data_IF_401257587232
#
_entry.id   IF_401257587232
#
_cell.length_a   1.000
_cell.length_b   1.000
_cell.length_c   1.000
_cell.angle_alpha   90.00
_cell.angle_beta   90.00
_cell.angle_gamma   90.00
#
_symmetry.space_group_name_H-M   'P 1'
#
loop_
_entity.id
_entity.type
_entity.pdbx_description
1 polymer ?
#
# COMPACT_ATOMS: atom_id res chain seq x y z
N UNK A 1 -3.70 -30.40 -36.13
CA UNK A 1 -5.05 -30.41 -36.36
C UNK A 1 -5.98 -29.43 -36.20
N UNK A 2 -6.14 -28.70 -37.56
CA UNK A 2 -6.27 -27.27 -37.25
C UNK A 2 -7.89 -26.91 -37.45
N UNK A 3 -8.27 -26.68 -36.39
CA UNK A 3 -9.82 -26.65 -36.39
C UNK A 3 -10.36 -25.23 -37.15
N UNK A 4 -9.45 -24.80 -37.39
CA UNK A 4 -9.79 -22.85 -38.12
C UNK A 4 -10.27 -23.66 -39.98
N UNK A 5 -9.34 -24.32 -40.33
CA UNK A 5 -9.35 -24.37 -41.71
C UNK A 5 -9.35 -26.72 -42.14
N UNK A 6 -8.98 -27.08 -41.30
CA UNK A 6 -9.08 -28.89 -41.65
C UNK A 6 -10.51 -29.52 -41.12
N UNK A 7 -11.06 -28.92 -39.98
CA UNK A 7 -12.00 -29.17 -38.83
C UNK A 7 -11.47 -30.09 -38.51
N UNK A 8 -11.53 -30.22 -36.95
CA UNK A 8 -10.99 -31.03 -35.69
C UNK A 8 -12.27 -32.35 -35.41
N UNK A 9 -11.45 -33.61 -34.81
CA UNK A 9 -12.49 -34.43 -34.10
C UNK A 9 -13.09 -34.07 -33.07
N UNK A 10 -13.74 -34.35 -32.47
CA UNK A 10 -13.73 -34.53 -30.64
C UNK A 10 -13.36 -35.81 -29.86
N UNK A 11 -13.05 -35.61 -28.75
CA UNK A 11 -12.04 -36.88 -27.75
C UNK A 11 -13.33 -38.02 -27.67
N UNK A 12 -14.68 -37.43 -28.89
CA UNK A 12 -15.91 -38.68 -28.68
C UNK A 12 -15.36 -39.54 -30.42
N UNK A 13 -14.83 -39.15 -30.90
CA UNK A 13 -14.64 -39.34 -32.50
C UNK A 13 -15.51 -39.03 -33.57
N UNK A 14 -16.23 -37.75 -33.08
CA UNK A 14 -17.18 -36.95 -33.98
C UNK A 14 -16.03 -36.00 -34.95
N UNK A 15 -16.59 -35.84 -36.23
CA UNK A 15 -15.95 -35.04 -37.15
C UNK A 15 -16.38 -33.79 -37.30
N UNK A 16 -15.65 -32.69 -36.86
CA UNK A 16 -16.71 -31.64 -37.28
C UNK A 16 -15.73 -30.53 -38.15
N UNK A 17 -16.43 -29.71 -38.87
CA UNK A 17 -16.24 -29.26 -40.12
C UNK A 17 -14.83 -28.05 -39.57
N UNK A 18 -14.97 -27.11 -40.84
CA UNK A 18 -13.38 -26.15 -40.51
C UNK A 18 -14.42 -25.11 -40.11
N UNK A 19 -13.98 -24.55 -38.92
CA UNK A 19 -14.76 -23.16 -38.62
C UNK A 19 -14.81 -21.86 -39.44
N UNK A 20 -14.05 -22.02 -40.93
CA UNK A 20 -14.19 -21.07 -41.67
C UNK A 20 -13.46 -21.84 -43.31
N UNK A 21 -14.56 -21.82 -43.90
CA UNK A 21 -14.52 -22.62 -45.08
C UNK A 21 -14.00 -22.11 -46.17
N UNK A 22 -13.09 -22.96 -46.81
CA UNK A 22 -12.11 -21.80 -48.23
C UNK A 22 -10.75 -21.08 -47.72
N UNK A 23 -10.24 -21.52 -46.44
CA UNK A 23 -9.20 -21.12 -46.24
C UNK A 23 -7.70 -21.99 -46.70
N UNK A 24 -6.82 -21.50 -47.45
CA UNK A 24 -5.89 -22.32 -47.88
C UNK A 24 -4.93 -22.74 -46.47
N UNK A 25 -5.01 -24.19 -47.19
CA UNK A 25 -4.58 -25.47 -45.46
C UNK A 25 -3.07 -25.00 -45.38
N UNK A 26 -2.94 -24.24 -44.18
CA UNK A 26 -1.85 -23.46 -43.45
C UNK A 26 -1.84 -23.84 -42.01
N UNK A 27 -1.16 -25.91 -42.03
CA UNK A 27 -0.92 -26.03 -40.85
C UNK A 27 0.13 -25.97 -40.32
N UNK A 28 0.73 -25.43 -38.83
CA UNK A 28 2.10 -24.96 -38.14
C UNK A 28 2.49 -26.78 -37.52
N UNK A 29 3.49 -27.50 -37.43
CA UNK A 29 3.75 -28.41 -36.68
C UNK A 29 3.64 -28.51 -35.32
N UNK A 30 3.13 -29.26 -33.98
CA UNK A 30 2.81 -29.41 -33.17
C UNK A 30 4.43 -29.60 -32.72
N UNK A 31 5.05 -29.67 -32.97
CA UNK A 31 6.23 -29.72 -32.10
C UNK A 31 6.77 -28.64 -31.62
N UNK A 32 6.41 -27.43 -32.64
CA UNK A 32 7.05 -25.93 -32.13
C UNK A 32 6.39 -25.59 -31.04
N UNK A 33 4.72 -25.87 -30.65
CA UNK A 33 4.33 -25.71 -29.51
C UNK A 33 4.97 -26.72 -27.98
N UNK A 34 5.28 -27.67 -28.33
CA UNK A 34 5.73 -28.17 -27.49
C UNK A 34 7.08 -28.00 -27.02
N UNK A 35 8.02 -27.47 -27.95
CA UNK A 35 9.20 -27.18 -27.62
C UNK A 35 9.08 -25.91 -26.60
N UNK A 36 7.89 -24.69 -27.19
CA UNK A 36 7.95 -23.17 -26.92
C UNK A 36 7.11 -23.00 -25.14
N UNK A 37 5.83 -24.07 -24.98
CA UNK A 37 5.82 -24.81 -23.87
C UNK A 37 6.51 -23.75 -22.63
N UNK A 38 7.40 -25.21 -22.42
CA UNK A 38 8.18 -24.62 -21.04
C UNK A 38 8.19 -23.07 -20.74
N UNK A 39 9.14 -22.73 -21.78
CA UNK A 39 9.68 -21.30 -21.81
C UNK A 39 8.66 -20.31 -21.70
N UNK A 40 7.06 -20.31 -22.09
CA UNK A 40 5.79 -19.85 -22.07
C UNK A 40 5.29 -19.82 -20.30
N UNK A 41 5.62 -20.97 -19.92
CA UNK A 41 5.30 -21.44 -18.88
C UNK A 41 6.46 -20.72 -17.53
N UNK A 42 7.50 -20.74 -17.83
CA UNK A 42 8.61 -20.07 -17.12
C UNK A 42 8.37 -18.50 -17.18
N UNK A 43 8.30 -17.94 -18.07
CA UNK A 43 7.68 -16.11 -18.45
C UNK A 43 6.74 -16.31 -17.31
N UNK A 44 5.28 -16.71 -17.38
CA UNK A 44 4.49 -16.56 -16.72
C UNK A 44 4.62 -16.85 -15.53
N UNK A 45 5.22 -17.79 -14.23
CA UNK A 45 5.98 -17.74 -13.27
C UNK A 45 6.66 -16.65 -12.49
N UNK A 46 7.62 -16.55 -13.66
CA UNK A 46 8.27 -14.78 -13.11
C UNK A 46 7.43 -13.64 -12.98
N UNK A 47 6.72 -13.32 -14.00
CA UNK A 47 6.07 -12.28 -14.02
C UNK A 47 5.32 -12.50 -13.06
N UNK A 48 4.32 -13.57 -12.42
CA UNK A 48 3.18 -14.10 -11.57
C UNK A 48 4.02 -13.58 -10.16
N UNK A 49 5.49 -14.09 -10.07
CA UNK A 49 6.05 -14.10 -8.59
C UNK A 49 6.34 -12.77 -8.06
N UNK A 50 7.03 -12.19 -9.90
CA UNK A 50 7.22 -10.43 -9.37
C UNK A 50 6.19 -9.63 -8.67
N UNK A 51 5.00 -9.74 -9.54
CA UNK A 51 3.78 -9.43 -9.08
C UNK A 51 2.57 -9.80 -7.62
N UNK A 52 3.02 -10.54 -6.80
CA UNK A 52 3.09 -11.15 -6.09
C UNK A 52 3.59 -10.58 -4.89
N UNK A 53 5.29 -10.67 -5.21
CA UNK A 53 6.31 -9.76 -4.49
C UNK A 53 6.07 -8.33 -4.07
N UNK A 54 5.43 -7.44 -5.37
CA UNK A 54 5.26 -6.25 -5.00
C UNK A 54 3.67 -5.77 -4.72
N UNK A 55 2.63 -6.80 -4.60
CA UNK A 55 1.51 -6.85 -3.56
C UNK A 55 1.84 -6.82 -2.10
N UNK A 56 2.16 -7.98 -2.16
CA UNK A 56 2.76 -9.00 -0.70
C UNK A 56 3.80 -7.37 0.20
N UNK A 57 4.51 -6.82 -0.50
CA UNK A 57 5.43 -5.91 -0.29
C UNK A 57 4.51 -4.26 0.61
N UNK A 58 3.50 -3.99 -0.73
CA UNK A 58 2.10 -3.48 -0.09
C UNK A 58 1.90 -3.32 0.75
N UNK A 59 1.38 -4.58 1.22
CA UNK A 59 0.42 -5.31 2.46
C UNK A 59 0.79 -5.01 3.67
N UNK A 60 2.64 -5.16 3.21
CA UNK A 60 3.25 -5.31 4.66
C UNK A 60 3.69 -3.93 5.36
N UNK A 61 3.76 -2.89 4.13
CA UNK A 61 4.01 -1.28 4.72
C UNK A 61 2.68 -0.98 5.36
N UNK A 62 1.78 -1.07 5.07
CA UNK A 62 0.26 -0.91 5.76
C UNK A 62 -0.58 -1.76 6.64
N UNK A 63 0.28 -2.81 6.80
CA UNK A 63 0.45 -3.58 7.98
C UNK A 63 1.29 -3.09 9.17
N UNK A 64 2.30 -3.06 8.49
CA UNK A 64 3.45 -1.91 9.64
C UNK A 64 2.94 -0.37 10.67
N UNK A 65 2.05 0.24 9.44
CA UNK A 65 1.78 1.49 9.43
C UNK A 65 0.79 1.24 10.43
N UNK A 66 -0.48 0.20 10.73
CA UNK A 66 -1.32 -0.23 11.51
C UNK A 66 -0.87 -0.51 12.78
N UNK A 67 0.42 -0.95 12.84
CA UNK A 67 0.89 -1.55 14.48
C UNK A 67 1.57 0.03 14.77
N UNK A 68 2.38 0.58 14.25
CA UNK A 68 2.81 1.64 14.38
C UNK A 68 1.94 2.93 15.02
N UNK A 69 0.28 2.88 14.21
CA UNK A 69 -0.63 3.29 14.86
C UNK A 69 -1.00 3.01 16.33
N UNK A 70 -0.83 2.09 16.49
CA UNK A 70 -1.18 1.77 17.54
C UNK A 70 -0.37 1.75 18.90
N UNK A 71 0.55 1.55 18.26
CA UNK A 71 1.94 1.88 19.10
C UNK A 71 2.06 3.45 19.84
N UNK A 72 2.04 4.11 18.60
CA UNK A 72 1.84 5.43 19.10
C UNK A 72 0.75 5.92 20.07
N UNK A 73 -0.28 5.57 19.98
CA UNK A 73 -1.56 6.26 20.65
C UNK A 73 -1.78 5.01 22.29
N UNK A 74 -1.24 4.34 22.07
CA UNK A 74 -0.94 3.10 23.34
C UNK A 74 0.21 3.62 24.26
N UNK A 75 1.46 4.08 23.52
CA UNK A 75 2.20 4.78 24.33
C UNK A 75 2.43 6.15 24.67
N UNK A 76 0.94 6.79 24.19
CA UNK A 76 0.63 8.04 24.92
C UNK A 76 -0.43 8.10 25.64
N UNK A 77 -1.34 7.13 25.67
CA UNK A 77 -1.52 7.22 26.84
C UNK A 77 -1.22 6.33 27.92
N UNK A 78 -0.70 5.40 27.59
CA UNK A 78 0.07 4.46 28.80
C UNK A 78 1.38 6.08 29.47
N UNK A 79 1.74 6.64 28.89
CA UNK A 79 2.81 7.58 29.22
C UNK A 79 2.49 9.20 30.03
N UNK A 80 1.06 9.34 29.46
CA UNK A 80 0.49 10.39 30.25
C UNK A 80 1.02 10.74 31.67
N UNK A 81 1.76 11.49 32.01
CA UNK A 81 2.26 11.86 33.72
C UNK A 81 2.30 13.23 33.46
N UNK A 82 1.37 14.07 34.22
CA UNK A 82 1.17 15.70 34.48
C UNK A 82 2.08 15.33 36.02
N UNK A 83 2.89 16.99 35.74
CA UNK A 83 3.73 17.10 37.08
C UNK A 83 4.77 16.50 36.57
N UNK A 84 5.63 15.74 35.78
CA UNK A 84 6.52 14.88 36.08
C UNK A 84 8.09 15.83 35.02
N UNK A 85 7.35 16.89 34.75
CA UNK A 85 8.61 17.49 33.80
C UNK A 85 9.67 18.06 34.51
N UNK A 86 9.98 18.32 36.18
CA UNK A 86 10.61 18.97 36.94
C UNK A 86 11.96 17.83 36.72
N UNK A 87 12.84 17.95 36.66
CA UNK A 87 14.10 17.35 36.75
C UNK A 87 14.11 16.22 35.99
N UNK A 88 15.34 16.08 35.14
CA UNK A 88 15.75 14.40 34.59
C UNK A 88 16.84 13.60 35.54
N UNK A 89 16.53 14.43 36.77
CA UNK A 89 17.08 13.50 38.33
C UNK A 89 15.27 13.20 38.75
N UNK A 90 15.04 12.53 39.07
CA UNK A 90 13.38 12.32 39.93
C UNK A 90 13.89 12.68 41.77
N UNK A 91 13.35 13.67 41.59
CA UNK A 91 12.69 13.87 42.98
C UNK A 91 11.37 12.72 43.89
N UNK A 92 12.15 12.22 44.05
CA UNK A 92 11.01 10.67 44.60
C UNK A 92 10.49 11.52 45.68
N UNK A 93 9.08 11.27 45.18
CA UNK A 93 8.26 12.15 46.32
C UNK A 93 7.37 13.10 45.96
N UNK A 94 7.61 14.03 44.87
CA UNK A 94 6.94 14.49 44.08
C UNK A 94 5.13 14.32 43.97
N UNK A 95 4.45 14.95 44.61
CA UNK A 95 3.15 14.59 44.18
C UNK A 95 2.67 14.53 43.04
N UNK A 96 2.26 13.45 42.46
CA UNK A 96 1.54 13.11 41.09
C UNK A 96 0.76 14.15 40.42
N UNK A 97 0.66 15.07 40.44
CA UNK A 97 -0.26 16.29 39.99
C UNK A 97 -1.84 15.77 39.58
N UNK A 98 -2.65 16.34 39.97
CA UNK A 98 -4.06 15.57 39.78
C UNK A 98 -4.56 15.42 38.39
N UNK A 99 -4.69 14.08 37.78
CA UNK A 99 -5.03 14.06 36.71
C UNK A 99 -6.37 14.51 36.17
N UNK A 100 -6.71 15.87 35.39
CA UNK A 100 -7.65 16.20 35.18
C UNK A 100 -8.24 15.12 33.47
N UNK A 101 -9.14 14.19 34.00
CA UNK A 101 -9.09 13.53 33.03
C UNK A 101 -9.81 13.64 31.70
N UNK A 102 -10.99 15.30 31.48
CA UNK A 102 -10.99 15.99 30.34
C UNK A 102 -9.83 16.24 29.41
N UNK A 103 -9.35 17.12 30.12
CA UNK A 103 -8.06 17.95 29.16
C UNK A 103 -7.23 16.12 28.83
N UNK A 104 -6.85 14.77 29.44
CA UNK A 104 -6.06 14.21 29.30
C UNK A 104 -6.60 13.13 27.91
N UNK A 105 -8.01 13.49 27.77
CA UNK A 105 -8.85 12.68 27.08
C UNK A 105 -8.66 13.10 25.69
N UNK A 106 -9.30 14.62 25.89
CA UNK A 106 -8.78 15.91 24.70
C UNK A 106 -7.08 15.45 23.84
N UNK A 107 -6.29 15.95 24.81
CA UNK A 107 -5.06 15.66 24.00
C UNK A 107 -5.12 14.53 23.69
N UNK A 108 -5.17 13.45 24.38
CA UNK A 108 -5.30 11.64 23.36
C UNK A 108 -5.93 11.88 22.42
N UNK A 109 -7.48 12.42 21.91
CA UNK A 109 -7.86 12.34 20.95
C UNK A 109 -7.59 13.15 20.17
N UNK A 110 -6.50 14.79 20.06
CA UNK A 110 -5.85 15.72 19.27
C UNK A 110 -4.75 14.26 18.65
N UNK A 111 -4.16 13.35 19.31
CA UNK A 111 -3.01 12.56 19.42
C UNK A 111 -3.32 11.61 18.09
N UNK A 112 -4.80 10.81 18.66
CA UNK A 112 -5.61 9.79 17.83
C UNK A 112 -5.63 10.48 16.04
N UNK A 113 -6.43 11.38 16.32
CA UNK A 113 -6.73 12.75 14.91
C UNK A 113 -5.52 12.59 14.26
N UNK A 114 -4.16 12.97 14.73
CA UNK A 114 -3.23 13.10 13.75
C UNK A 114 -2.52 11.98 13.77
N UNK A 115 -2.40 10.58 14.41
CA UNK A 115 -2.35 9.64 13.59
C UNK A 115 -3.08 8.83 12.48
N UNK A 116 -4.55 9.63 12.57
CA UNK A 116 -5.35 9.08 11.77
C UNK A 116 -5.32 9.79 9.92
N UNK A 117 -5.07 11.11 10.22
CA UNK A 117 -4.66 11.93 9.69
C UNK A 117 -3.26 11.77 8.42
N UNK A 118 -2.28 11.17 9.44
CA UNK A 118 -1.26 10.18 8.77
C UNK A 118 -1.90 9.08 7.40
N UNK A 119 -2.36 8.25 7.87
CA UNK A 119 -3.27 7.19 7.48
C UNK A 119 -3.91 6.94 6.39
N UNK A 120 -4.34 8.50 6.35
CA UNK A 120 -5.69 9.11 5.31
C UNK A 120 -4.93 9.78 4.65
N UNK A 121 -3.97 10.94 4.54
CA UNK A 121 -3.49 11.27 3.36
C UNK A 121 -2.40 10.61 2.86
N UNK A 122 -1.49 9.30 3.09
CA UNK A 122 -0.60 8.28 2.86
C UNK A 122 -1.59 7.81 1.65
N UNK A 123 -3.01 7.31 1.70
CA UNK A 123 -3.74 6.62 1.16
C UNK A 123 -4.21 7.95 0.06
N UNK A 124 -4.53 8.84 0.16
CA UNK A 124 -4.43 9.72 -0.84
C UNK A 124 -3.69 9.84 -1.47
N UNK A 125 -2.00 10.51 -0.88
CA UNK A 125 -0.93 10.60 -1.61
C UNK A 125 -0.55 9.22 -2.63
N UNK A 126 -1.17 7.66 -2.33
CA UNK A 126 -0.97 6.85 -3.07
C UNK A 126 -2.06 6.91 -4.45
N UNK A 127 -3.48 7.58 -4.16
CA UNK A 127 -4.23 7.26 -4.94
C UNK A 127 -4.18 8.32 -6.27
N UNK A 128 -4.51 8.29 -7.45
CA UNK A 128 -5.18 9.36 -8.67
C UNK A 128 -5.84 10.46 -8.21
N UNK A 129 -5.96 11.73 -7.82
CA UNK A 129 -6.49 12.85 -7.61
C UNK A 129 -7.85 13.04 -7.76
N UNK A 130 -8.07 12.76 -8.99
CA UNK A 130 -9.22 12.41 -9.63
C UNK A 130 -9.97 11.73 -8.87
N UNK A 131 -9.51 10.58 -8.56
CA UNK A 131 -10.36 9.30 -7.69
C UNK A 131 -10.74 9.77 -6.01
N UNK A 132 -9.99 10.09 -5.11
CA UNK A 132 -10.23 10.81 -3.78
C UNK A 132 -9.90 12.10 -3.39
N UNK A 133 -9.42 13.02 -4.28
CA UNK A 133 -8.94 14.46 -3.61
C UNK A 133 -10.22 15.09 -2.74
N UNK A 134 -11.34 15.42 -3.39
CA UNK A 134 -13.00 15.66 -2.55
C UNK A 134 -13.37 15.11 -1.45
N UNK A 135 -12.76 14.06 -1.43
CA UNK A 135 -13.22 13.25 -0.29
C UNK A 135 -12.26 13.23 0.93
N UNK A 136 -11.18 12.95 0.74
CA UNK A 136 -10.10 13.75 0.94
C UNK A 136 -10.22 15.01 1.76
N UNK A 137 -10.21 15.85 1.33
CA UNK A 137 -10.37 17.53 2.08
C UNK A 137 -11.90 17.38 2.93
N UNK A 138 -12.68 16.43 2.16
CA UNK A 138 -14.32 16.66 3.23
C UNK A 138 -13.90 15.82 4.74
N UNK A 139 -13.21 14.61 4.43
CA UNK A 139 -12.42 13.71 5.79
C UNK A 139 -11.99 14.13 6.49
N UNK A 140 -10.78 15.24 6.58
CA UNK A 140 -9.84 15.97 7.20
C UNK A 140 -10.72 17.00 7.69
N UNK A 141 -11.35 17.63 6.84
CA UNK A 141 -12.32 18.76 7.91
C UNK A 141 -13.16 18.56 8.54
N UNK A 142 -13.78 17.47 8.58
CA UNK A 142 -14.48 16.87 9.68
C UNK A 142 -14.15 16.65 11.04
N UNK A 143 -12.82 15.93 10.71
CA UNK A 143 -12.22 15.22 11.86
C UNK A 143 -11.17 16.29 12.57
N UNK A 144 -10.58 17.21 11.66
CA UNK A 144 -9.61 17.86 12.60
C UNK A 144 -9.57 19.66 12.71
N UNK A 145 -8.83 19.51 13.33
CA UNK A 145 -9.34 21.30 13.71
C UNK A 145 -9.03 21.99 12.45
N UNK A 146 -9.49 23.22 12.10
CA UNK A 146 -9.97 23.71 11.09
C UNK A 146 -8.42 24.29 10.46
N UNK A 147 -7.82 24.62 11.37
CA UNK A 147 -6.15 25.23 11.19
C UNK A 147 -5.10 24.04 10.74
N UNK A 148 -5.64 22.70 11.27
CA UNK A 148 -4.93 21.81 11.12
C UNK A 148 -5.13 21.38 9.40
N UNK A 149 -6.69 20.93 9.20
CA UNK A 149 -7.22 20.44 7.93
C UNK A 149 -6.51 21.21 6.53
N UNK A 150 -6.54 22.64 7.30
CA UNK A 150 -6.05 23.98 5.58
C UNK A 150 -4.50 23.42 5.89
N UNK A 151 -3.70 23.44 6.83
CA UNK A 151 -2.29 23.27 7.06
C UNK A 151 -2.05 22.02 5.80
N UNK A 152 -2.41 21.02 6.42
CA UNK A 152 -2.73 19.31 5.46
C UNK A 152 -3.18 19.12 4.41
N UNK A 153 -4.35 19.75 4.00
CA UNK A 153 -4.84 20.15 2.28
C UNK A 153 -3.68 21.19 1.75
N UNK A 154 -3.13 21.75 2.16
CA UNK A 154 -2.19 23.04 1.20
C UNK A 154 -0.53 22.30 1.04
N UNK A 155 -0.44 21.39 1.99
CA UNK A 155 0.94 20.60 1.70
C UNK A 155 1.26 19.81 0.44
N UNK A 156 2.20 20.21 -0.20
CA UNK A 156 2.69 19.18 -1.17
C UNK A 156 2.81 18.15 -1.04
N UNK A 157 3.68 17.79 0.40
CA UNK A 157 4.00 16.26 0.93
C UNK A 157 2.93 16.07 1.90
N UNK A 158 1.70 15.92 1.91
CA UNK A 158 0.46 15.64 2.66
C UNK A 158 0.91 14.57 3.68
N UNK A 159 1.41 13.36 3.70
CA UNK A 159 1.65 12.15 4.64
C UNK A 159 3.28 12.82 5.52
N UNK A 160 4.55 13.64 5.17
CA UNK A 160 4.97 14.48 6.24
C UNK A 160 4.55 15.35 6.74
N UNK A 161 3.65 16.19 6.47
CA UNK A 161 3.06 17.23 7.09
C UNK A 161 1.86 16.17 8.50
N UNK A 162 1.17 15.30 7.83
CA UNK A 162 0.62 14.53 9.12
C UNK A 162 1.59 14.18 9.99
N UNK A 163 2.93 13.77 9.89
CA UNK A 163 4.21 13.56 10.67
C UNK A 163 4.52 14.14 11.71
N UNK A 164 4.61 15.79 11.11
CA UNK A 164 4.67 16.52 12.12
C UNK A 164 3.42 17.11 12.72
N UNK A 165 2.56 16.93 12.28
CA UNK A 165 1.49 17.08 13.80
C UNK A 165 1.50 16.14 14.68
N UNK A 166 1.16 14.85 14.14
CA UNK A 166 1.86 14.02 15.28
C UNK A 166 3.24 14.08 16.23
N UNK A 167 4.08 14.44 16.23
CA UNK A 167 5.20 15.58 16.21
C UNK A 167 4.85 16.67 17.18
N UNK A 168 4.04 17.67 16.78
CA UNK A 168 3.70 18.53 17.79
C UNK A 168 2.68 17.86 18.68
N UNK A 169 1.58 16.52 18.42
CA UNK A 169 0.42 16.61 19.55
C UNK A 169 1.61 15.56 20.76
N UNK A 170 2.62 14.50 20.34
CA UNK A 170 3.36 14.30 21.06
C UNK A 170 3.78 15.10 22.30
N UNK A 171 4.56 16.30 21.46
CA UNK A 171 5.24 17.34 22.44
C UNK A 171 4.00 18.51 23.76
N UNK A 172 2.77 18.05 23.37
CA UNK A 172 1.97 18.94 23.57
C UNK A 172 1.35 17.39 24.86
N UNK A 173 1.69 16.59 24.91
CA UNK A 173 1.33 15.89 26.14
C UNK A 173 2.13 15.94 27.46
N UNK A 174 1.96 15.78 28.36
CA UNK A 174 2.66 15.98 29.65
C UNK A 174 3.38 14.61 29.50
N UNK A 175 4.66 14.24 29.67
CA UNK A 175 5.40 12.84 30.08
C UNK A 175 6.96 13.27 29.88
N UNK A 176 7.37 12.44 30.72
CA UNK A 176 9.13 12.52 30.71
C UNK A 176 9.72 12.66 29.46
N UNK A 177 10.75 13.08 29.27
CA UNK A 177 11.48 13.91 28.09
C UNK A 177 12.21 12.06 27.43
N UNK A 178 12.35 11.45 28.34
CA UNK A 178 13.43 10.01 27.97
C UNK A 178 11.56 9.05 26.96
N UNK A 179 10.53 9.02 27.49
CA UNK A 179 9.51 8.70 27.14
C UNK A 179 9.09 9.26 25.72
N UNK A 180 8.93 10.26 25.58
CA UNK A 180 8.70 11.74 24.64
C UNK A 180 9.88 11.05 23.43
N UNK A 181 10.93 10.71 23.83
CA UNK A 181 12.57 10.31 22.72
C UNK A 181 11.74 9.44 22.18
N UNK A 182 11.27 8.62 22.36
CA UNK A 182 11.18 6.99 22.51
C UNK A 182 9.76 7.27 21.28
N UNK A 183 8.97 7.51 21.82
CA UNK A 183 7.63 8.15 20.48
C UNK A 183 8.29 8.92 19.48
N UNK A 184 9.23 9.63 19.80
CA UNK A 184 9.76 10.13 18.51
C UNK A 184 10.25 9.21 17.42
N UNK A 185 11.53 8.56 17.56
CA UNK A 185 11.44 7.77 17.26
C UNK A 185 10.75 6.69 16.63
N UNK A 186 9.79 6.62 17.44
CA UNK A 186 8.60 5.39 16.64
C UNK A 186 7.70 6.03 15.73
N UNK A 187 8.12 7.34 15.73
CA UNK A 187 7.22 8.26 14.58
C UNK A 187 7.93 8.51 13.10
N UNK A 188 9.69 8.13 13.69
CA UNK A 188 10.47 7.93 12.41
C UNK A 188 10.20 6.92 11.74
N UNK A 189 9.31 5.87 11.89
CA UNK A 189 8.73 4.42 11.46
C UNK A 189 7.85 4.90 10.12
N UNK A 190 7.18 5.82 10.69
CA UNK A 190 6.13 6.45 9.52
C UNK A 190 6.66 6.89 8.11
N UNK A 191 7.79 7.38 8.37
CA UNK A 191 8.84 7.89 7.11
C UNK A 191 9.10 6.88 6.32
N UNK A 192 9.64 5.70 6.96
CA UNK A 192 10.12 4.37 6.50
C UNK A 192 8.99 3.92 5.55
N UNK A 193 7.46 3.85 5.99
CA UNK A 193 6.47 3.43 5.34
C UNK A 193 5.99 4.22 4.02
N UNK A 194 6.04 5.51 4.33
CA UNK A 194 5.98 6.40 3.03
C UNK A 194 6.84 5.89 2.20
N UNK A 195 8.32 6.16 2.31
CA UNK A 195 9.27 6.12 1.47
C UNK A 195 8.96 4.42 0.30
N UNK A 196 8.66 3.42 1.52
CA UNK A 196 8.55 2.20 1.37
C UNK A 196 7.48 1.82 0.41
N UNK A 197 6.26 2.60 0.45
CA UNK A 197 4.86 2.96 -0.59
C UNK A 197 5.31 3.58 -1.78
N UNK A 198 6.10 5.00 -1.45
CA UNK A 198 6.53 5.98 -2.77
C UNK A 198 7.48 4.79 -3.66
N UNK A 199 8.27 4.26 -2.98
CA UNK A 199 8.94 2.91 -4.17
C UNK A 199 8.17 2.26 -4.88
N UNK A 200 7.53 1.27 -4.03
CA UNK A 200 6.57 0.14 -4.42
C UNK A 200 5.40 1.06 -5.69
N UNK A 201 5.33 2.07 -5.14
CA UNK A 201 4.30 3.27 -6.42
C UNK A 201 4.70 3.10 -8.11
N UNK A 202 5.97 4.10 -7.52
CA UNK A 202 7.15 4.50 -8.58
C UNK A 202 7.99 3.49 -9.62
N UNK A 203 7.88 2.34 -8.70
CA UNK A 203 8.62 1.25 -9.50
C UNK A 203 7.78 0.24 -10.06
N UNK A 204 7.48 0.23 -11.01
CA UNK A 204 6.51 -0.69 -11.52
C UNK A 204 7.31 -2.01 -12.02
N UNK A 205 6.72 -3.29 -11.78
CA UNK A 205 7.56 -4.24 -12.83
C UNK A 205 7.81 -3.91 -13.88
N UNK A 206 9.04 -4.37 -14.41
CA UNK A 206 9.57 -3.92 -15.90
C UNK A 206 8.82 -3.99 -17.07
N UNK A 207 8.40 -3.05 -17.30
CA UNK A 207 7.47 -2.88 -18.57
C UNK A 207 7.74 -4.28 -19.65
N UNK A 208 8.88 -4.50 -19.88
CA UNK A 208 9.66 -5.55 -20.81
C UNK A 208 8.75 -7.08 -20.50
N UNK A 209 8.85 -7.38 -19.77
CA UNK A 209 8.48 -8.41 -18.77
C UNK A 209 6.55 -8.75 -18.95
N UNK A 210 5.92 -7.60 -19.02
CA UNK A 210 4.61 -7.93 -18.80
C UNK A 210 4.35 -7.63 -20.89
N UNK A 211 4.86 -6.47 -21.35
CA UNK A 211 4.51 -6.78 -22.82
C UNK A 211 5.55 -8.06 -23.86
N UNK A 212 6.58 -8.27 -23.09
CA UNK A 212 7.14 -9.82 -24.16
C UNK A 212 6.15 -10.80 -23.54
N UNK A 213 5.91 -11.34 -22.15
CA UNK A 213 5.19 -12.19 -21.83
C UNK A 213 3.63 -12.13 -22.24
N UNK A 214 2.86 -10.68 -22.56
CA UNK A 214 1.84 -10.87 -23.56
C UNK A 214 1.61 -11.05 -24.70
N UNK A 215 2.67 -10.69 -25.30
CA UNK A 215 2.83 -10.86 -26.79
C UNK A 215 3.12 -12.03 -27.29
N UNK A 216 4.06 -12.89 -26.53
CA UNK A 216 4.10 -14.33 -26.67
C UNK A 216 2.92 -15.33 -26.36
N UNK A 217 2.34 -14.86 -25.40
CA UNK A 217 1.05 -15.09 -25.28
C UNK A 217 0.20 -15.52 -26.02
N UNK A 218 -0.35 -14.27 -26.28
CA UNK A 218 -1.26 -13.72 -27.16
C UNK A 218 -0.65 -14.62 -28.61
N UNK A 219 0.58 -14.45 -29.28
CA UNK A 219 0.72 -15.32 -29.86
C UNK A 219 0.74 -16.47 -30.30
N UNK A 220 1.18 -17.16 -29.25
CA UNK A 220 1.10 -18.73 -28.84
C UNK A 220 -0.50 -19.28 -29.04
N UNK A 221 -1.57 -18.69 -28.17
CA UNK A 221 -2.51 -18.76 -28.43
C UNK A 221 -2.94 -18.22 -29.62
N UNK A 222 -2.85 -17.51 -30.19
CA UNK A 222 -3.87 -17.75 -31.90
C UNK A 222 -3.22 -18.41 -32.94
N UNK A 223 -1.75 -19.07 -32.93
CA UNK A 223 -1.03 -20.08 -33.29
C UNK A 223 -1.85 -21.73 -33.32
N UNK A 224 -2.18 -21.89 -31.84
CA UNK A 224 -2.26 -22.86 -31.35
C UNK A 224 -3.28 -23.63 -32.23
N UNK A 225 -5.03 -22.97 -32.83
CA UNK A 225 -5.40 -23.72 -33.59
C UNK A 225 -4.96 -24.13 -34.70
N UNK A 226 -4.02 -23.52 -35.55
CA UNK A 226 -3.22 -23.90 -36.73
C UNK A 226 -2.07 -25.05 -36.34
N UNK A 227 -1.88 -25.23 -35.30
CA UNK A 227 -1.37 -26.53 -35.27
C UNK A 227 -2.19 -27.89 -35.59
#
# INVERSE_FOLDING_TARGET
WNGLANGFTDFDGVTHEAIINGLPKLTLPMSVFTVTSPSLGLLLVFRTNASYERWDGARKMWGLMINRSRDVVRMGAQWYAPGTEKSGFLEEGAPLAEIDEEVKAEKLNRLSKSVWSFSRALARHLTPPDEDEEQFQKDVRERLEPAQAEALIASDHRPNRAMYDIGCAINDLPMHFMRRNQMDLDVAHFEDISGGCERIFGTPVPLVYSRHTARYLTAYLLMLPLG
#
